data_IF_005521077789
#
_entry.id   IF_005521077789
#
_cell.length_a   1.000
_cell.length_b   1.000
_cell.length_c   1.000
_cell.angle_alpha   90.00
_cell.angle_beta   90.00
_cell.angle_gamma   90.00
#
_symmetry.space_group_name_H-M   'P 1'
#
loop_
_entity.id
_entity.type
_entity.pdbx_description
1 polymer ?
#
# COMPACT_ATOMS: atom_id res chain seq x y z
N UNK A 1 8.01 25.52 0.31
CA UNK A 1 8.43 23.83 0.44
C UNK A 1 7.46 22.62 0.20
N UNK A 2 6.64 22.23 -0.13
CA UNK A 2 5.48 20.81 0.29
C UNK A 2 6.01 20.23 1.09
N UNK A 3 5.27 20.18 2.27
CA UNK A 3 5.63 18.92 2.72
C UNK A 3 6.07 17.37 2.63
N UNK A 4 6.97 16.62 2.61
CA UNK A 4 6.94 15.40 2.26
C UNK A 4 7.02 14.00 3.02
N UNK A 5 6.21 13.27 2.98
CA UNK A 5 6.14 11.57 3.59
C UNK A 5 6.82 10.49 3.22
N UNK A 6 7.89 10.05 3.28
CA UNK A 6 8.75 9.34 2.71
C UNK A 6 7.99 7.40 2.90
N UNK A 7 7.18 6.60 1.93
CA UNK A 7 7.03 5.45 2.42
C UNK A 7 7.62 4.33 1.58
N UNK A 8 7.97 3.35 1.74
CA UNK A 8 8.25 2.47 1.09
C UNK A 8 7.80 1.48 -0.09
N UNK A 9 7.60 1.32 -1.35
CA UNK A 9 6.85 0.50 -2.56
C UNK A 9 6.56 1.58 -3.56
N UNK A 10 5.50 1.35 -4.52
CA UNK A 10 5.58 1.96 -5.58
C UNK A 10 4.17 2.90 -5.69
N UNK A 11 3.92 3.66 -6.38
CA UNK A 11 2.85 4.71 -6.54
C UNK A 11 1.77 3.44 -6.05
N UNK A 12 0.92 4.14 -5.11
CA UNK A 12 -0.63 3.29 -5.48
C UNK A 12 -0.78 1.81 -4.34
N UNK A 13 0.58 1.59 -3.64
CA UNK A 13 0.83 0.93 -2.15
C UNK A 13 0.18 1.27 -1.42
N UNK A 14 -0.79 0.13 -0.57
CA UNK A 14 -1.11 0.14 0.81
C UNK A 14 -0.67 1.75 1.73
N UNK A 15 1.13 1.42 1.36
CA UNK A 15 1.71 2.49 2.10
C UNK A 15 1.46 3.87 1.51
N UNK A 16 1.30 3.95 0.12
CA UNK A 16 0.92 5.28 -0.03
C UNK A 16 -0.51 5.58 -0.12
N UNK A 17 -1.26 4.54 -0.12
CA UNK A 17 -2.87 4.99 0.50
C UNK A 17 -2.83 5.51 1.89
N UNK A 18 -1.82 4.66 2.79
CA UNK A 18 -1.84 5.42 4.29
C UNK A 18 -1.40 7.20 3.98
N UNK A 19 -0.66 7.56 3.31
CA UNK A 19 -0.17 8.41 3.60
C UNK A 19 -0.93 9.77 2.42
N UNK A 20 -1.81 9.41 1.79
CA UNK A 20 -2.70 9.99 1.46
C UNK A 20 -4.07 10.36 2.43
N UNK A 21 -4.62 9.15 2.90
CA UNK A 21 -5.23 9.32 3.97
C UNK A 21 -5.20 9.83 5.20
N UNK A 22 -3.98 9.65 6.02
CA UNK A 22 -3.24 10.56 7.35
C UNK A 22 -2.99 11.78 7.06
N UNK A 23 -2.18 12.19 5.70
CA UNK A 23 -1.71 13.17 5.65
C UNK A 23 -2.00 13.76 4.23
N UNK A 24 -3.12 14.25 3.91
CA UNK A 24 -3.49 14.28 2.02
C UNK A 24 -2.77 15.59 2.13
N UNK A 25 -2.26 16.75 2.66
CA UNK A 25 -1.52 17.87 2.92
C UNK A 25 -0.26 17.67 2.44
N UNK A 26 0.36 16.53 2.76
CA UNK A 26 1.51 16.27 2.29
C UNK A 26 1.95 15.24 0.96
N UNK A 27 3.16 15.39 0.34
CA UNK A 27 3.53 14.67 -0.83
C UNK A 27 4.20 13.72 -0.86
N UNK A 28 3.76 12.60 -0.96
CA UNK A 28 3.94 11.04 -0.98
C UNK A 28 5.61 10.88 -1.29
N UNK A 29 6.16 10.72 -0.86
CA UNK A 29 8.03 10.17 -1.78
C UNK A 29 7.95 8.50 -1.64
N UNK A 30 7.68 7.72 -2.46
CA UNK A 30 7.91 6.30 -2.81
C UNK A 30 9.81 6.33 -2.65
N UNK A 31 10.07 5.05 -2.40
CA UNK A 31 11.05 4.91 -1.40
C UNK A 31 11.31 3.85 -1.89
N UNK A 32 12.43 2.84 -2.55
CA UNK A 32 12.45 1.03 -2.47
C UNK A 32 12.97 0.42 -1.49
N UNK A 33 13.57 1.13 -0.44
CA UNK A 33 13.45 0.16 0.69
C UNK A 33 13.31 0.92 2.33
N UNK A 34 13.08 0.07 3.02
CA UNK A 34 12.38 0.84 4.28
C UNK A 34 13.75 1.30 4.89
N UNK A 35 14.62 0.96 4.59
CA UNK A 35 16.25 1.48 4.57
C UNK A 35 16.50 2.97 4.37
N UNK A 36 15.66 3.15 3.44
CA UNK A 36 16.29 4.32 2.00
C UNK A 36 14.44 5.32 3.00
N UNK A 37 13.61 4.70 3.00
CA UNK A 37 12.31 5.61 3.63
C UNK A 37 13.34 6.39 5.00
N UNK A 38 13.96 5.43 6.45
CA UNK A 38 14.55 6.56 7.09
C UNK A 38 15.65 7.22 6.96
N UNK A 39 16.13 7.12 5.82
CA UNK A 39 17.54 8.09 5.34
C UNK A 39 16.78 9.44 4.79
N UNK A 40 15.63 9.20 3.45
CA UNK A 40 15.56 10.47 3.44
C UNK A 40 14.34 10.71 4.52
N UNK A 41 14.13 10.56 5.24
CA UNK A 41 14.28 11.76 7.01
C UNK A 41 14.77 11.93 7.21
N UNK A 42 15.95 11.15 7.77
CA UNK A 42 17.45 12.01 8.07
C UNK A 42 18.18 12.48 7.43
N UNK A 43 18.29 12.59 6.35
CA UNK A 43 18.96 13.49 5.12
C UNK A 43 18.05 14.63 4.90
N UNK A 44 16.36 14.90 5.48
CA UNK A 44 16.18 16.47 5.10
C UNK A 44 15.08 16.23 3.58
N UNK A 45 15.31 14.57 3.26
CA UNK A 45 14.36 14.50 1.15
C UNK A 45 13.14 14.67 2.16
N UNK A 46 12.63 13.99 3.09
CA UNK A 46 11.34 13.76 3.41
C UNK A 46 11.22 14.63 4.84
N UNK A 47 9.90 15.12 5.43
CA UNK A 47 9.45 15.69 6.98
C UNK A 47 9.76 14.40 7.84
N UNK A 48 8.66 13.76 7.11
CA UNK A 48 7.90 12.54 7.73
C UNK A 48 7.81 10.89 7.11
N UNK A 49 7.84 9.58 7.84
CA UNK A 49 7.74 8.39 6.94
C UNK A 49 6.96 7.89 7.87
N UNK A 50 6.47 6.66 6.83
CA UNK A 50 5.21 6.22 6.77
C UNK A 50 5.69 4.77 6.94
N UNK A 51 5.56 4.06 7.95
CA UNK A 51 6.31 2.74 8.07
C UNK A 51 5.39 1.66 8.75
N UNK A 52 4.90 0.83 8.17
CA UNK A 52 4.11 -0.63 8.97
C UNK A 52 4.94 -1.03 9.58
N UNK A 53 3.92 -1.63 10.53
CA UNK A 53 4.35 -1.86 11.51
C UNK A 53 3.51 -3.12 11.63
N UNK A 54 2.50 -3.80 11.47
CA UNK A 54 1.92 -4.21 11.84
C UNK A 54 0.80 -4.81 10.97
N UNK A 55 0.49 -5.89 10.59
CA UNK A 55 -1.04 -6.45 10.13
C UNK A 55 -1.66 -7.29 10.67
N UNK A 56 -2.92 -7.29 10.34
CA UNK A 56 -4.23 -8.21 11.43
C UNK A 56 -3.82 -9.25 11.06
N UNK A 57 -3.57 -9.98 9.85
CA UNK A 57 -3.24 -11.16 9.32
C UNK A 57 -2.13 -11.85 9.13
N UNK A 58 -0.83 -11.02 9.02
CA UNK A 58 0.45 -11.24 8.92
C UNK A 58 1.20 -11.13 9.90
N UNK A 59 0.78 -10.66 11.25
CA UNK A 59 1.48 -10.42 12.30
C UNK A 59 2.05 -9.42 11.50
N UNK A 60 3.56 -8.95 12.66
CA UNK A 60 4.51 -8.00 12.57
C UNK A 60 5.36 -7.87 11.55
N UNK A 61 5.83 -6.66 11.10
CA UNK A 61 6.99 -6.81 9.97
C UNK A 61 7.61 -6.16 10.41
N UNK A 62 8.80 -7.84 10.66
CA UNK A 62 9.61 -8.00 11.20
C UNK A 62 11.15 -7.06 10.39
N UNK A 63 10.88 -6.88 9.25
CA UNK A 63 12.22 -6.08 9.23
C UNK A 63 12.05 -4.27 9.61
N UNK A 64 11.01 -4.01 9.56
CA UNK A 64 10.38 -2.50 10.81
C UNK A 64 11.35 -2.54 12.32
N UNK A 65 10.61 -3.61 12.56
CA UNK A 65 11.10 -4.24 14.10
C UNK A 65 12.35 -4.56 14.57
N UNK A 66 13.39 -4.71 13.42
CA UNK A 66 14.44 -4.52 13.28
C UNK A 66 15.72 -2.87 13.36
N UNK A 67 14.81 -2.06 12.32
CA UNK A 67 15.19 -1.30 12.11
C UNK A 67 14.68 0.13 12.87
N UNK A 68 13.34 -0.03 13.60
CA UNK A 68 12.89 1.05 14.50
C UNK A 68 13.85 1.65 15.39
N UNK A 69 14.60 0.29 16.50
CA UNK A 69 15.37 1.03 17.68
C UNK A 69 16.86 1.72 16.80
N UNK A 70 17.05 1.50 16.19
CA UNK A 70 18.27 1.84 15.31
C UNK A 70 17.99 3.32 14.61
N UNK A 71 16.68 3.60 14.05
CA UNK A 71 16.29 4.98 13.39
C UNK A 71 17.19 5.95 13.70
N UNK A 72 16.60 6.12 14.76
CA UNK A 72 16.97 7.76 15.51
C UNK A 72 15.49 8.53 15.15
N UNK A 73 14.32 7.89 14.50
CA UNK A 73 13.24 8.73 14.26
C UNK A 73 12.31 8.69 15.30
N UNK A 74 11.37 9.49 15.98
CA UNK A 74 10.17 9.51 16.64
C UNK A 74 9.05 9.63 16.10
N UNK A 75 8.48 8.74 17.02
CA UNK A 75 6.81 8.30 16.90
C UNK A 75 6.12 10.27 16.95
N UNK A 76 5.54 10.52 15.98
CA UNK A 76 4.48 11.76 15.74
C UNK A 76 2.83 11.25 15.89
N UNK A 77 2.69 10.12 15.30
CA UNK A 77 1.24 9.80 15.36
C UNK A 77 1.01 8.06 14.79
N UNK A 78 -0.22 7.42 14.43
CA UNK A 78 -0.19 6.67 13.87
C UNK A 78 -1.48 6.29 12.78
N UNK A 79 -1.70 5.38 12.38
CA UNK A 79 -2.22 5.56 10.95
C UNK A 79 -3.14 3.99 10.56
N UNK A 80 -3.97 3.69 10.68
CA UNK A 80 -4.68 1.72 10.19
C UNK A 80 -5.48 2.51 9.08
N UNK A 81 -5.26 1.65 8.18
CA UNK A 81 -5.44 1.57 7.03
C UNK A 81 -5.94 -0.17 6.69
N UNK A 82 -7.40 -0.20 6.36
CA UNK A 82 -8.07 -1.16 5.87
C UNK A 82 -7.94 -1.69 4.55
N UNK A 83 -7.29 -2.78 4.16
CA UNK A 83 -6.56 -3.44 3.48
C UNK A 83 -8.03 -4.25 2.36
N UNK A 84 -8.44 -3.30 1.68
CA UNK A 84 -10.04 -3.57 0.13
C UNK A 84 -9.03 -3.69 -0.74
N UNK A 85 -9.23 -5.06 -1.28
CA UNK A 85 -8.30 -5.44 -2.43
C UNK A 85 -9.90 -5.40 -3.67
N UNK A 86 -9.54 -4.81 -5.18
CA UNK A 86 -10.29 -4.18 -6.16
C UNK A 86 -9.56 -5.17 -7.28
N UNK A 87 -10.19 -5.91 -8.25
CA UNK A 87 -10.02 -6.17 -9.04
C UNK A 87 -9.94 -5.00 -10.09
N UNK A 88 -8.70 -4.86 -10.97
CA UNK A 88 -8.40 -3.42 -11.40
C UNK A 88 -8.33 -3.70 -13.14
N UNK A 89 -8.32 -3.46 -14.13
CA UNK A 89 -8.30 -4.16 -15.36
C UNK A 89 -8.46 -2.54 -16.09
N UNK A 90 -7.99 -2.36 -17.70
CA UNK A 90 -7.78 -1.40 -18.69
C UNK A 90 -9.76 -1.29 -19.06
N UNK A 91 -9.57 0.65 -18.91
CA UNK A 91 -10.88 0.55 -19.60
C UNK A 91 -11.98 -0.23 -20.47
N UNK A 92 -13.11 -0.22 -20.28
CA UNK A 92 -13.76 -0.92 -21.43
C UNK A 92 -13.67 -2.59 -21.03
N UNK A 93 -12.62 -3.08 -20.30
CA UNK A 93 -12.87 -4.71 -20.27
C UNK A 93 -14.03 -4.96 -18.97
N UNK A 94 -14.80 -6.22 -19.31
CA UNK A 94 -15.83 -6.95 -18.74
C UNK A 94 -15.01 -8.17 -17.95
N UNK A 95 -15.44 -8.13 -16.62
CA UNK A 95 -15.51 -9.30 -16.25
C UNK A 95 -15.43 -10.65 -16.81
N UNK A 96 -15.99 -11.35 -17.65
CA UNK A 96 -15.90 -12.63 -18.46
C UNK A 96 -14.61 -12.50 -18.82
N UNK A 97 -14.56 -10.64 -19.64
CA UNK A 97 -13.28 -11.75 -20.54
C UNK A 97 -11.60 -11.68 -19.80
N UNK A 98 -11.96 -11.21 -18.21
CA UNK A 98 -10.39 -11.66 -17.19
C UNK A 98 -10.47 -13.18 -17.57
N UNK A 99 -9.11 -13.13 -17.32
CA UNK A 99 -7.88 -14.76 -17.24
C UNK A 99 -7.42 -14.81 -16.33
N UNK A 100 -6.52 -13.64 -16.60
CA UNK A 100 -5.32 -13.80 -14.73
C UNK A 100 -5.33 -12.69 -14.15
N UNK A 101 -4.91 -12.98 -12.75
CA UNK A 101 -5.17 -11.74 -12.01
C UNK A 101 -3.64 -11.18 -11.12
N UNK A 102 -2.92 -10.24 -11.35
CA UNK A 102 -1.61 -9.85 -11.00
C UNK A 102 -1.56 -9.28 -9.64
N UNK A 103 -0.69 -9.88 -9.04
CA UNK A 103 -0.82 -9.12 -7.50
C UNK A 103 0.15 -10.05 -6.80
N UNK A 104 0.85 -8.88 -5.73
CA UNK A 104 2.03 -9.71 -4.54
C UNK A 104 1.51 -11.12 -3.99
N UNK A 105 2.20 -12.50 -3.82
CA UNK A 105 1.78 -13.53 -3.36
C UNK A 105 1.47 -13.26 -1.89
N UNK A 106 1.12 -12.44 -1.14
CA UNK A 106 0.30 -12.33 0.02
C UNK A 106 -1.07 -11.83 -0.26
N UNK A 107 -1.09 -11.14 -0.92
CA UNK A 107 -2.75 -10.74 -1.68
C UNK A 107 -3.70 -12.02 -2.29
N UNK A 108 -2.72 -12.80 -2.88
CA UNK A 108 -3.84 -13.57 -3.95
C UNK A 108 -4.63 -14.49 -3.05
N UNK A 109 -3.83 -15.05 -2.23
CA UNK A 109 -4.83 -16.23 -1.27
C UNK A 109 -5.55 -15.53 -0.41
N UNK A 110 -5.66 -14.04 -0.35
CA UNK A 110 -6.78 -13.34 0.26
C UNK A 110 -8.27 -13.31 -0.90
N UNK A 111 -8.19 -13.43 -1.96
CA UNK A 111 -8.85 -13.29 -3.08
C UNK A 111 -9.48 -14.70 -3.54
N UNK A 112 -9.07 -16.13 -2.54
CA UNK A 112 -9.27 -17.19 -3.90
C UNK A 112 -10.45 -17.73 -3.55
N UNK A 113 -11.52 -17.53 -3.25
CA UNK A 113 -12.75 -17.46 -3.45
C UNK A 113 -13.19 -17.03 -4.89
N UNK A 114 -13.12 -15.41 -4.58
CA UNK A 114 -13.40 -14.46 -5.90
C UNK A 114 -12.72 -14.99 -7.44
N UNK A 115 -11.51 -15.80 -6.99
CA UNK A 115 -10.79 -16.13 -8.23
C UNK A 115 -11.58 -16.93 -8.98
N UNK A 116 -11.57 -18.08 -7.88
CA UNK A 116 -12.08 -19.50 -8.48
C UNK A 116 -13.33 -19.24 -9.21
N UNK A 117 -14.32 -18.62 -8.47
CA UNK A 117 -15.84 -18.48 -9.05
C UNK A 117 -15.97 -17.90 -10.11
N UNK A 118 -14.84 -17.29 -10.71
CA UNK A 118 -14.71 -15.99 -11.76
C UNK A 118 -13.90 -17.14 -12.63
N UNK A 119 -13.07 -18.39 -12.74
CA UNK A 119 -12.39 -18.77 -12.83
C UNK A 119 -11.20 -18.12 -13.77
N UNK A 120 -10.78 -17.05 -12.90
CA UNK A 120 -9.36 -16.27 -12.88
C UNK A 120 -8.31 -16.96 -12.40
N UNK A 121 -7.45 -17.07 -12.91
CA UNK A 121 -5.94 -17.42 -12.74
C UNK A 121 -4.84 -16.87 -11.73
N UNK A 122 -4.50 -16.78 -10.43
CA UNK A 122 -4.06 -15.76 -9.99
C UNK A 122 -2.12 -15.94 -10.07
N UNK A 123 -1.64 -14.91 -10.59
CA UNK A 123 -0.37 -14.84 -11.26
C UNK A 123 0.65 -13.38 -9.96
N UNK A 124 1.93 -14.20 -9.55
CA UNK A 124 2.49 -14.10 -8.57
C UNK A 124 3.23 -12.74 -9.56
N UNK A 125 3.28 -10.87 -8.61
CA UNK A 125 3.89 -10.08 -9.11
C UNK A 125 4.20 -9.65 -7.82
N UNK A 126 5.69 -9.15 -7.88
CA UNK A 126 6.99 -8.46 -6.89
C UNK A 126 5.76 -7.71 -5.30
N UNK A 127 4.96 -6.81 -6.57
CA UNK A 127 4.00 -5.69 -5.66
C UNK A 127 2.72 -5.29 -6.53
N UNK A 128 1.39 -5.60 -5.67
CA UNK A 128 0.23 -5.18 -5.98
C UNK A 128 0.06 -3.56 -6.93
N UNK A 129 0.86 -2.71 -6.60
CA UNK A 129 0.82 -1.61 -7.22
C UNK A 129 1.59 -1.78 -8.59
N UNK A 130 2.65 -2.17 -8.63
CA UNK A 130 3.26 -2.88 -9.60
C UNK A 130 2.49 -3.40 -10.63
N UNK A 131 1.70 -4.70 -10.02
CA UNK A 131 0.69 -5.46 -10.97
C UNK A 131 0.24 -4.55 -11.56
N UNK A 132 -0.58 -3.68 -11.14
CA UNK A 132 -1.43 -2.68 -11.36
C UNK A 132 -0.91 -1.79 -12.51
N UNK A 133 0.34 -1.12 -12.70
CA UNK A 133 1.38 -0.52 -13.39
C UNK A 133 1.23 -1.40 -14.54
N UNK A 134 1.94 -2.72 -14.37
CA UNK A 134 2.24 -3.69 -15.22
C UNK A 134 0.93 -4.13 -16.33
N UNK A 135 -0.19 -4.12 -15.97
CA UNK A 135 -1.46 -4.29 -16.21
C UNK A 135 -1.95 -3.36 -17.15
N UNK A 136 -1.70 -2.05 -17.00
CA UNK A 136 -1.90 -0.80 -17.66
C UNK A 136 -1.28 -0.62 -19.21
N UNK A 137 -0.17 -1.17 -18.93
CA UNK A 137 1.18 -1.04 -19.59
C UNK A 137 0.76 -2.05 -20.85
N UNK A 138 0.40 -3.39 -20.24
CA UNK A 138 0.46 -4.40 -21.07
C UNK A 138 -1.07 -4.13 -22.23
N UNK A 139 -1.88 -3.59 -21.91
CA UNK A 139 -3.41 -2.77 -23.01
C UNK A 139 -3.87 -4.49 -22.82
N UNK A 140 -4.12 -5.18 -22.26
CA UNK A 140 -4.42 -6.64 -22.63
C UNK A 140 -6.26 -7.28 -21.54
N UNK A 141 -7.04 -6.74 -21.98
CA UNK A 141 -8.09 -7.24 -21.62
C UNK A 141 -8.35 -8.58 -20.74
N UNK A 142 -7.75 -9.64 -21.01
CA UNK A 142 -7.69 -10.59 -20.66
C UNK A 142 -6.67 -10.81 -18.67
N UNK A 143 -6.59 -9.70 -18.70
CA UNK A 143 -5.49 -9.12 -17.59
C UNK A 143 -5.96 -8.17 -16.69
N UNK A 144 -5.76 -8.66 -15.43
CA UNK A 144 -6.42 -7.77 -14.23
C UNK A 144 -5.33 -7.46 -13.22
N UNK A 145 -5.38 -6.52 -12.29
CA UNK A 145 -4.47 -6.29 -10.82
C UNK A 145 -5.62 -6.60 -9.93
N UNK A 146 -4.24 -6.91 -8.65
CA UNK A 146 -5.37 -7.22 -7.61
C UNK A 146 -4.60 -6.38 -6.31
N UNK A 147 -5.50 -5.03 -6.32
CA UNK A 147 -4.54 -3.80 -5.78
C UNK A 147 -5.42 -2.75 -5.14
N UNK A 148 -4.83 -1.39 -4.70
CA UNK A 148 -5.90 -0.72 -3.83
C UNK A 148 -6.34 0.09 -4.80
N UNK A 149 -7.74 0.63 -4.73
CA UNK A 149 -8.08 1.58 -5.64
C UNK A 149 -7.33 2.41 -6.22
N UNK A 150 -6.62 3.38 -5.48
CA UNK A 150 -5.63 4.68 -5.81
C UNK A 150 -4.89 4.01 -6.42
N UNK A 151 -4.18 2.50 -6.76
CA UNK A 151 -3.36 2.59 -7.75
C UNK A 151 -4.23 2.21 -9.00
N UNK A 152 -5.46 2.21 -8.91
CA UNK A 152 -6.46 2.18 -10.11
C UNK A 152 -6.66 3.56 -11.13
N UNK A 153 -6.79 4.63 -10.01
CA UNK A 153 -6.85 5.95 -9.79
C UNK A 153 -5.55 6.20 -10.93
N UNK A 154 -4.30 5.88 -10.25
CA UNK A 154 -2.87 6.49 -10.41
C UNK A 154 -2.35 6.02 -12.27
N UNK A 155 -2.72 4.20 -12.33
CA UNK A 155 -2.26 4.06 -13.65
C UNK A 155 -3.43 3.50 -14.63
N UNK A 156 -4.81 5.00 -14.56
CA UNK A 156 -5.89 4.55 -15.37
C UNK A 156 -6.51 3.44 -15.52
N UNK A 157 -6.52 2.60 -14.30
CA UNK A 157 -7.61 1.02 -15.11
C UNK A 157 -8.74 1.63 -13.80
N UNK A 158 -9.77 0.71 -14.76
CA UNK A 158 -11.25 0.59 -13.95
C UNK A 158 -11.27 -0.28 -13.06
N UNK A 159 -12.11 0.07 -11.66
CA UNK A 159 -12.42 -1.51 -10.92
C UNK A 159 -13.57 -2.06 -11.45
N UNK A 160 -13.45 -3.51 -11.83
CA UNK A 160 -14.48 -4.44 -12.34
C UNK A 160 -14.70 -5.20 -11.06
N UNK A 161 -14.19 -5.07 -9.89
CA UNK A 161 -15.38 -5.82 -8.82
C UNK A 161 -14.03 -5.23 -7.67
N UNK A 162 -14.87 -4.31 -6.56
CA UNK A 162 -14.51 -4.27 -5.29
C UNK A 162 -15.04 -4.78 -4.22
N UNK A 163 -13.39 -4.72 -3.52
CA UNK A 163 -13.48 -5.55 -2.02
C UNK A 163 -13.70 -7.00 -2.27
N UNK A 164 -12.67 -7.59 -3.16
CA UNK A 164 -13.06 -8.79 -3.08
C UNK A 164 -12.33 -9.97 -2.42
N UNK A 165 -11.48 -9.53 -1.61
CA UNK A 165 -10.84 -10.43 -0.68
C UNK A 165 -11.98 -11.53 0.92
N UNK A 166 -11.67 -11.93 1.05
CA UNK A 166 -12.19 -13.65 1.80
C UNK A 166 -12.49 -13.14 2.36
N UNK A 167 -11.77 -12.53 3.41
CA UNK A 167 -11.94 -12.22 4.90
C UNK A 167 -11.91 -10.61 5.07
N UNK A 168 -13.04 -9.85 5.39
CA UNK A 168 -13.14 -8.59 5.78
C UNK A 168 -12.15 -7.85 7.22
N UNK A 169 -11.30 -8.50 7.60
CA UNK A 169 -10.27 -8.28 8.76
C UNK A 169 -8.67 -7.88 8.60
N UNK A 170 -8.28 -7.43 7.40
CA UNK A 170 -7.57 -7.45 7.19
C UNK A 170 -7.22 -5.20 7.16
N UNK A 171 -6.43 -5.71 8.36
CA UNK A 171 -5.94 -3.61 8.59
C UNK A 171 -4.32 -4.03 8.93
N UNK A 172 -3.93 -2.58 8.59
CA UNK A 172 -2.54 -2.25 8.26
C UNK A 172 -2.27 -1.02 9.33
N UNK A 173 -1.31 -1.49 10.52
CA UNK A 173 -0.82 -0.18 11.66
C UNK A 173 0.31 0.48 11.00
N UNK A 174 0.46 1.91 10.77
CA UNK A 174 1.19 2.28 10.57
C UNK A 174 2.10 3.42 11.71
N UNK A 175 3.05 3.40 11.38
CA UNK A 175 3.59 4.53 12.69
C UNK A 175 3.95 5.72 11.54
N UNK A 176 4.02 7.08 12.14
CA UNK A 176 4.07 8.35 11.42
C UNK A 176 5.31 9.02 12.00
N UNK A 177 6.62 8.98 11.70
CA UNK A 177 7.76 9.41 12.04
C UNK A 177 8.07 10.28 11.96
N UNK A 178 8.86 11.20 12.43
CA UNK A 178 9.88 12.28 12.34
C UNK A 178 11.10 12.20 12.90
N UNK A 179 11.84 13.31 12.08
CA UNK A 179 13.64 13.73 12.93
C UNK A 179 13.62 14.56 14.74
N UNK A 180 12.62 15.12 14.59
CA UNK A 180 12.35 15.47 15.99
C UNK A 180 11.24 15.07 16.76
N UNK A 181 11.13 15.05 18.37
CA UNK A 181 10.06 14.57 18.72
C UNK A 181 9.05 15.79 18.65
N UNK A 182 7.93 15.34 18.54
CA UNK A 182 6.57 15.91 17.99
C UNK A 182 6.18 16.44 19.77
N UNK A 183 6.67 17.54 20.48
CA UNK A 183 6.08 17.88 21.71
C UNK A 183 4.92 18.64 21.77
N UNK A 184 3.70 18.97 20.18
CA UNK A 184 2.75 19.75 20.56
C UNK A 184 1.80 18.16 21.08
N UNK A 185 2.10 17.26 20.47
CA UNK A 185 1.00 16.40 21.13
C UNK A 185 0.97 16.22 22.73
N UNK A 186 1.22 16.86 23.41
CA UNK A 186 1.25 16.48 25.11
C UNK A 186 -0.15 15.51 25.37
N UNK A 187 -0.41 13.99 25.74
CA UNK A 187 -0.93 13.30 26.33
C UNK A 187 -2.52 13.61 26.69
N UNK A 188 -3.51 13.75 25.94
CA UNK A 188 -4.47 13.69 26.00
C UNK A 188 -5.37 12.41 26.94
N UNK A 189 -4.52 11.52 26.40
CA UNK A 189 -4.88 10.30 27.34
C UNK A 189 -3.50 10.25 28.37
N UNK A 190 -4.03 10.90 29.72
CA UNK A 190 -3.84 10.09 31.04
C UNK A 190 -5.58 10.00 31.69
#
# INVERSE_FOLDING_TARGET
>A
MTAMIAFQGEPGAYSHQACHDARPEMEALPCATFEDVIAAVKGGEADLAMLPVENSTYGRVADIHRLLPESGLHIHDEAFVRVHINLLAIPGTRLADVREAYSHLVLLPQCAGFLRENAITGRVSPDNARAARDVAAWGDASKAALASELAGEIYGLEVLARHIEDSDHNTTRFLIMGRDPDMTRRAEHM
#
